data_IF_333418998252
#
_entry.id   IF_333418998252
#
_cell.length_a   1.000
_cell.length_b   1.000
_cell.length_c   1.000
_cell.angle_alpha   90.00
_cell.angle_beta   90.00
_cell.angle_gamma   90.00
#
_symmetry.space_group_name_H-M   'P 1'
#
loop_
_entity.id
_entity.type
_entity.pdbx_description
1 polymer ?
#
# COMPACT_ATOMS: atom_id res chain seq x y z
N UNK A 1 -18.24 -32.19 11.54
CA UNK A 1 -18.98 -31.06 11.38
C UNK A 1 -18.14 -29.89 11.20
N UNK A 2 -16.87 -29.93 12.18
CA UNK A 2 -15.69 -28.81 12.56
C UNK A 2 -14.61 -28.73 11.34
N UNK A 3 -14.12 -30.38 10.51
CA UNK A 3 -13.49 -30.16 9.45
C UNK A 3 -14.01 -29.33 8.07
N UNK A 4 -15.46 -29.33 8.09
CA UNK A 4 -15.76 -28.75 7.15
C UNK A 4 -15.87 -27.12 7.08
N UNK A 5 -15.46 -26.74 8.44
CA UNK A 5 -15.77 -25.26 8.51
C UNK A 5 -13.93 -24.78 8.46
N UNK A 6 -13.59 -25.56 8.68
CA UNK A 6 -11.54 -25.08 8.03
C UNK A 6 -11.66 -25.21 6.88
N UNK A 7 -11.96 -26.33 6.53
CA UNK A 7 -11.98 -26.26 4.66
C UNK A 7 -12.94 -25.75 3.98
N UNK A 8 -13.56 -24.94 4.47
CA UNK A 8 -14.20 -23.80 3.80
C UNK A 8 -13.61 -22.09 4.31
N UNK A 9 -13.09 -22.14 5.33
CA UNK A 9 -12.73 -20.84 5.82
C UNK A 9 -11.00 -21.19 4.99
N UNK A 10 -10.19 -22.31 4.93
CA UNK A 10 -9.25 -22.23 3.86
C UNK A 10 -9.46 -21.52 2.55
N UNK A 11 -10.33 -22.35 1.82
CA UNK A 11 -11.22 -21.48 0.38
C UNK A 11 -11.37 -20.40 0.44
N UNK A 12 -11.87 -19.81 1.03
CA UNK A 12 -12.43 -18.32 1.48
C UNK A 12 -11.44 -17.47 1.26
N UNK A 13 -10.09 -18.05 2.80
CA UNK A 13 -8.97 -17.55 2.48
C UNK A 13 -7.96 -17.61 1.72
N UNK A 14 -7.86 -18.22 0.23
CA UNK A 14 -6.93 -18.49 -1.00
C UNK A 14 -7.73 -17.06 -1.95
N UNK A 15 -8.93 -17.58 -1.64
CA UNK A 15 -9.84 -16.39 -2.43
C UNK A 15 -9.59 -14.93 -2.39
N UNK A 16 -9.76 -14.79 -0.88
CA UNK A 16 -9.25 -13.41 -1.09
C UNK A 16 -7.94 -12.87 -1.20
N UNK A 17 -6.74 -13.95 -0.87
CA UNK A 17 -5.45 -13.56 -1.82
C UNK A 17 -5.18 -13.56 -3.09
N UNK A 18 -6.14 -14.51 -3.77
CA UNK A 18 -5.72 -13.82 -5.20
C UNK A 18 -6.42 -12.89 -5.64
N UNK A 19 -7.59 -12.56 -4.99
CA UNK A 19 -8.74 -11.50 -5.60
C UNK A 19 -7.50 -9.94 -5.08
N UNK A 20 -6.85 -9.78 -3.73
CA UNK A 20 -6.21 -9.43 -3.19
C UNK A 20 -4.61 -9.12 -3.54
N UNK A 21 -3.94 -9.94 -4.20
CA UNK A 21 -3.05 -9.89 -5.09
C UNK A 21 -3.18 -9.22 -6.36
N UNK A 22 -4.03 -9.33 -6.92
CA UNK A 22 -4.16 -8.68 -8.23
C UNK A 22 -4.42 -6.80 -8.01
N UNK A 23 -5.37 -6.49 -6.87
CA UNK A 23 -5.76 -5.10 -6.26
C UNK A 23 -4.18 -4.75 -5.90
N UNK A 24 -3.42 -5.55 -5.27
CA UNK A 24 -2.08 -4.49 -4.67
C UNK A 24 -1.17 -4.32 -5.79
N UNK A 25 -1.03 -4.73 -6.99
CA UNK A 25 0.13 -4.14 -8.15
C UNK A 25 -1.16 -3.45 -8.87
N UNK A 26 -2.25 -2.61 -8.91
CA UNK A 26 -2.92 -1.60 -9.22
C UNK A 26 -2.45 -0.57 -7.88
N UNK A 27 -2.62 -0.63 -6.66
CA UNK A 27 -2.05 -0.12 -6.00
C UNK A 27 -0.78 0.00 -5.60
N UNK A 28 -0.10 -1.03 -5.74
CA UNK A 28 1.80 -0.49 -6.15
C UNK A 28 1.84 0.90 -7.11
N UNK A 29 1.53 0.13 -8.68
CA UNK A 29 0.84 1.59 -9.86
C UNK A 29 1.24 2.82 -9.00
N UNK A 30 -0.09 2.90 -8.54
CA UNK A 30 -0.74 3.91 -8.09
C UNK A 30 0.17 5.03 -7.36
N UNK A 31 0.81 4.21 -5.71
CA UNK A 31 1.83 4.61 -5.20
C UNK A 31 3.03 5.26 -5.97
N UNK A 32 3.84 4.33 -7.12
CA UNK A 32 4.46 4.61 -7.65
C UNK A 32 4.16 6.39 -8.59
N UNK A 33 3.45 5.93 -9.50
CA UNK A 33 2.82 7.22 -10.11
C UNK A 33 2.67 8.50 -9.26
N UNK A 34 1.71 8.69 -8.15
CA UNK A 34 2.24 9.73 -7.36
C UNK A 34 2.89 10.25 -6.72
N UNK A 35 4.23 9.23 -6.50
CA UNK A 35 5.41 9.86 -6.18
C UNK A 35 6.15 10.30 -7.64
N UNK A 36 5.83 9.67 -8.26
CA UNK A 36 6.68 10.14 -9.48
C UNK A 36 5.95 11.74 -9.96
N UNK A 37 4.96 12.15 -9.55
CA UNK A 37 3.83 13.21 -10.05
C UNK A 37 4.36 13.82 -8.91
N UNK A 38 4.51 14.10 -7.69
CA UNK A 38 4.60 14.86 -6.63
C UNK A 38 6.40 15.22 -6.92
N UNK A 39 6.93 14.14 -7.00
CA UNK A 39 8.39 14.69 -7.10
C UNK A 39 8.58 15.64 -8.75
N UNK A 40 8.29 15.74 -9.53
CA UNK A 40 8.40 16.39 -10.95
C UNK A 40 7.72 17.68 -10.80
N UNK A 41 6.08 17.40 -10.35
CA UNK A 41 6.00 19.17 -9.26
C UNK A 41 6.66 19.53 -8.44
N UNK A 42 7.25 18.97 -7.78
CA UNK A 42 8.07 19.95 -6.54
C UNK A 42 9.31 20.70 -7.36
N UNK A 43 9.75 19.75 -7.89
CA UNK A 43 11.41 20.13 -8.88
C UNK A 43 10.92 21.63 -9.84
N UNK A 44 9.76 21.25 -10.06
CA UNK A 44 9.25 22.60 -11.42
C UNK A 44 9.23 23.96 -10.08
N UNK A 45 8.44 23.75 -9.05
CA UNK A 45 7.88 24.19 -8.17
C UNK A 45 9.21 25.20 -6.84
N UNK A 46 10.55 24.69 -7.07
CA UNK A 46 11.55 24.98 -6.60
C UNK A 46 12.04 25.55 -7.89
N UNK A 47 12.49 25.14 -8.91
CA UNK A 47 12.81 26.25 -9.93
C UNK A 47 12.34 27.48 -10.06
N UNK A 48 10.58 27.58 -9.95
CA UNK A 48 9.88 28.51 -10.07
C UNK A 48 9.81 29.75 -8.96
N UNK A 49 9.72 29.41 -7.85
CA UNK A 49 9.89 30.33 -6.72
C UNK A 49 11.62 30.48 -6.55
N UNK A 50 12.58 29.87 -7.12
CA UNK A 50 14.15 30.79 -7.00
C UNK A 50 14.24 31.45 -8.40
N UNK A 51 14.05 31.49 -9.14
CA UNK A 51 13.54 32.27 -10.58
C UNK A 51 12.70 33.55 -10.51
N UNK A 52 11.63 33.47 -9.02
CA UNK A 52 11.02 34.22 -8.50
C UNK A 52 11.56 35.25 -7.22
N UNK A 53 13.09 34.55 -7.28
CA UNK A 53 13.75 35.50 -6.46
C UNK A 53 13.93 34.93 -5.06
N UNK A 54 13.39 34.15 -4.71
CA UNK A 54 13.00 33.61 -2.97
C UNK A 54 14.05 33.20 -2.41
N UNK A 55 14.48 33.35 -1.47
CA UNK A 55 15.37 33.07 -0.85
C UNK A 55 15.78 31.52 -0.56
N UNK A 56 16.81 31.15 -0.51
CA UNK A 56 17.26 29.60 -1.05
C UNK A 56 16.93 28.59 0.18
N UNK A 57 16.84 29.51 1.40
CA UNK A 57 16.61 28.82 2.50
C UNK A 57 15.31 28.54 2.86
N UNK A 58 14.44 29.61 2.08
CA UNK A 58 12.58 29.03 1.92
C UNK A 58 12.05 28.30 0.90
N UNK A 59 12.78 28.35 -0.18
CA UNK A 59 12.27 27.25 -1.30
C UNK A 59 11.71 26.19 -1.06
N UNK A 60 12.38 25.38 -0.13
CA UNK A 60 12.10 23.99 0.09
C UNK A 60 11.06 23.73 0.99
N UNK A 61 10.63 25.12 2.33
CA UNK A 61 9.32 24.87 2.52
C UNK A 61 7.84 25.36 2.51
N UNK A 62 8.42 26.72 1.19
CA UNK A 62 7.53 26.85 0.33
C UNK A 62 6.97 25.74 -0.51
N UNK A 63 7.84 25.33 -1.34
CA UNK A 63 7.70 24.72 -2.45
C UNK A 63 6.70 23.07 -2.07
N UNK A 64 7.07 22.34 -0.72
CA UNK A 64 6.13 21.58 0.01
C UNK A 64 4.73 22.38 0.53
N UNK A 65 4.68 23.75 0.96
CA UNK A 65 3.90 24.30 1.69
C UNK A 65 2.58 24.12 0.25
N UNK A 66 2.87 24.83 -0.57
CA UNK A 66 2.43 24.83 -2.47
C UNK A 66 1.69 23.42 -2.74
N UNK A 67 2.42 22.48 -2.79
CA UNK A 67 2.49 21.25 -3.37
C UNK A 67 2.13 20.35 -1.97
N UNK A 68 0.92 20.56 -1.13
CA UNK A 68 0.56 19.93 -0.05
C UNK A 68 -0.48 18.87 -0.16
N UNK A 69 -1.29 19.31 -1.15
CA UNK A 69 -2.11 18.18 -1.44
C UNK A 69 -1.66 17.31 -2.38
N UNK A 70 -0.72 17.08 -3.57
CA UNK A 70 0.48 16.26 -4.03
C UNK A 70 0.84 15.42 -3.14
N UNK A 71 1.22 16.54 -2.24
CA UNK A 71 1.88 15.22 -0.77
C UNK A 71 1.21 14.26 -0.37
N UNK A 72 -0.01 15.19 0.06
CA UNK A 72 -1.06 14.20 0.79
C UNK A 72 -1.43 13.21 0.25
N UNK A 73 -1.57 13.18 -1.51
CA UNK A 73 -2.40 12.14 -2.25
C UNK A 73 -1.27 11.32 -2.23
N UNK A 74 0.32 11.57 -2.73
CA UNK A 74 1.29 10.44 -2.60
C UNK A 74 1.32 9.63 -1.12
N UNK A 75 0.87 9.78 -0.62
CA UNK A 75 0.91 9.35 1.36
C UNK A 75 0.27 8.57 0.97
N UNK A 76 -1.53 9.53 1.03
CA UNK A 76 -2.07 8.12 1.03
C UNK A 76 -2.19 6.94 0.33
N UNK A 77 -1.43 7.09 -0.86
CA UNK A 77 -1.30 6.09 -1.96
C UNK A 77 -0.30 5.02 -1.10
N UNK A 78 0.68 5.76 -1.09
CA UNK A 78 1.68 4.83 -0.71
C UNK A 78 1.23 3.96 0.86
N UNK A 79 0.87 4.72 1.38
CA UNK A 79 -0.06 3.58 2.91
C UNK A 79 -0.99 3.02 2.72
N UNK A 80 -1.76 3.18 1.66
CA UNK A 80 -2.77 2.48 1.15
C UNK A 80 -2.27 1.05 0.88
N UNK A 81 -1.00 0.97 -0.29
CA UNK A 81 -0.42 -0.46 -0.74
C UNK A 81 0.51 -0.98 0.24
N UNK A 82 1.29 -0.05 1.62
CA UNK A 82 1.14 -0.68 2.89
C UNK A 82 0.53 -1.59 3.39
N UNK A 83 -0.78 -0.90 3.38
CA UNK A 83 -1.87 -1.41 4.73
C UNK A 83 -2.24 -2.82 3.99
N UNK A 84 -2.77 -2.26 2.39
CA UNK A 84 -3.08 -4.03 1.33
C UNK A 84 -2.44 -4.79 1.53
N UNK A 85 -0.77 -4.86 1.42
CA UNK A 85 -0.02 -5.39 1.47
C UNK A 85 0.27 -5.53 2.78
N UNK A 86 0.01 -5.90 3.90
CA UNK A 86 0.07 -6.31 5.34
C UNK A 86 -1.09 -6.62 5.61
N UNK A 87 -1.98 -6.37 5.12
CA UNK A 87 -3.44 -6.80 5.44
C UNK A 87 -3.33 -8.70 4.93
N UNK A 88 -3.16 -8.26 3.29
CA UNK A 88 -2.38 -9.82 2.75
C UNK A 88 -1.82 -10.57 3.11
N UNK A 89 -0.80 -10.12 4.04
CA UNK A 89 -0.19 -10.85 4.60
C UNK A 89 -0.47 -11.46 6.32
N UNK A 90 -1.52 -11.04 7.17
CA UNK A 90 -1.85 -11.84 7.72
C UNK A 90 -3.22 -13.01 7.00
N UNK A 91 -3.73 -12.49 6.11
CA UNK A 91 -4.47 -13.60 5.96
C UNK A 91 -3.43 -14.84 5.22
N UNK A 92 -2.56 -14.55 4.81
CA UNK A 92 -1.44 -15.63 4.42
C UNK A 92 -1.26 -16.13 6.26
N UNK A 93 -0.95 -15.68 6.86
CA UNK A 93 -0.69 -16.47 7.93
C UNK A 93 -1.94 -16.74 8.61
N UNK A 94 -3.21 -16.46 8.42
CA UNK A 94 -4.37 -17.29 8.93
C UNK A 94 -4.42 -18.60 8.56
N UNK A 95 -4.30 -18.49 6.91
CA UNK A 95 -4.36 -19.90 6.16
C UNK A 95 -3.11 -20.92 6.67
N UNK A 96 -1.84 -20.22 6.85
CA UNK A 96 -0.82 -21.15 7.41
C UNK A 96 -1.12 -22.10 8.67
N UNK A 97 -1.93 -21.31 9.83
CA UNK A 97 -2.65 -21.56 11.15
C UNK A 97 -3.28 -22.53 10.72
N UNK A 98 -4.58 -22.53 9.80
CA UNK A 98 -5.79 -22.84 9.58
C UNK A 98 -5.12 -24.50 8.91
N UNK A 99 -3.84 -24.39 8.18
CA UNK A 99 -3.59 -25.61 7.82
C UNK A 99 -2.74 -26.44 8.67
N UNK A 100 -2.21 -25.53 9.32
CA UNK A 100 -1.61 -26.62 11.01
C UNK A 100 -2.39 -27.09 11.56
N UNK A 101 -3.65 -26.20 11.85
CA UNK A 101 -4.80 -27.14 12.51
C UNK A 101 -5.24 -28.50 11.96
N UNK A 102 -5.66 -28.18 10.57
CA UNK A 102 -6.07 -28.91 9.74
C UNK A 102 -5.52 -30.70 10.11
N UNK A 103 -3.66 -30.53 9.84
CA UNK A 103 -2.51 -31.50 10.11
C UNK A 103 -3.46 -32.29 11.15
N UNK A 104 -3.29 -31.53 12.29
CA UNK A 104 -3.09 -32.15 13.51
C UNK A 104 -4.21 -32.85 13.77
N UNK A 105 -5.62 -32.48 13.38
CA UNK A 105 -6.66 -33.36 13.84
C UNK A 105 -7.07 -34.08 12.26
N UNK A 106 -5.96 -34.75 11.47
CA UNK A 106 -6.19 -35.75 10.85
C UNK A 106 -5.32 -36.91 11.40
N UNK A 107 -4.61 -36.74 12.14
CA UNK A 107 -3.66 -37.42 12.77
C UNK A 107 -4.29 -37.82 14.04
N UNK A 108 -5.29 -37.41 14.54
CA UNK A 108 -5.86 -37.71 15.56
C UNK A 108 -7.27 -39.02 15.01
#
# INVERSE_FOLDING_TARGET
MELINITQELYNGSKRLEEGSQEIFKLAKLAAEKERDYRVALAKEKIRLRDEGMAVGLIEDVARGNLADLRYERDVAKETYIAARDSLKAIAVQINALQSILKVQQEV
#
